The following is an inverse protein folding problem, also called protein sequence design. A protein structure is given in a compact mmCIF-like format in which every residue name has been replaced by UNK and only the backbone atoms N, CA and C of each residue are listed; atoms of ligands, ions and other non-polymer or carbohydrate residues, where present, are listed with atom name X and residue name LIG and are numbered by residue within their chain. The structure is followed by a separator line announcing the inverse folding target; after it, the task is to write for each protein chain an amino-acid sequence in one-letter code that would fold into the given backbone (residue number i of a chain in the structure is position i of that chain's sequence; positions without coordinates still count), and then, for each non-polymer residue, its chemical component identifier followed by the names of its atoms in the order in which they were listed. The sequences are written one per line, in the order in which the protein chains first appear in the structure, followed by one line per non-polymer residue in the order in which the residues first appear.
data_IF_368311321626
#
_entry.id   IF_368311321626
#
_cell.length_a   1.000
_cell.length_b   1.000
_cell.length_c   1.000
_cell.angle_alpha   90.00
_cell.angle_beta   90.00
_cell.angle_gamma   90.00
#
_symmetry.space_group_name_H-M   'P 1'
#
loop_
_entity.id
_entity.type
_entity.pdbx_description
1 polymer ?
#
# COMPACT_ATOMS: atom_id res chain seq x y z
N UNK A 1 8.39 14.31 -4.11
CA UNK A 1 9.38 13.97 -2.69
C UNK A 1 11.23 14.68 -3.40
N UNK A 2 11.24 14.74 -4.73
CA UNK A 2 12.70 15.06 -4.87
C UNK A 2 12.81 16.33 -4.93
N UNK A 3 11.86 17.10 -4.87
CA UNK A 3 11.63 18.61 -4.89
C UNK A 3 12.14 19.33 -3.32
N UNK A 4 11.71 18.24 -2.28
CA UNK A 4 12.18 18.83 -0.99
C UNK A 4 12.98 18.06 -0.16
N UNK A 5 14.23 17.46 -1.21
CA UNK A 5 15.48 17.09 -1.01
C UNK A 5 16.32 17.76 -0.10
N UNK A 6 16.15 19.15 0.33
CA UNK A 6 16.73 20.05 1.19
C UNK A 6 16.15 19.91 2.48
N UNK A 7 14.88 19.34 3.09
CA UNK A 7 14.80 18.75 4.36
C UNK A 7 14.90 17.38 4.65
N UNK A 8 15.40 16.64 3.67
CA UNK A 8 15.86 15.22 3.71
C UNK A 8 16.58 15.79 4.84
N UNK A 9 16.35 14.65 5.66
CA UNK A 9 17.65 14.39 7.09
C UNK A 9 18.40 15.98 7.30
N UNK A 10 17.34 16.69 7.43
CA UNK A 10 18.09 18.46 8.06
C UNK A 10 17.26 18.17 9.43
N UNK A 11 18.22 18.34 10.19
CA UNK A 11 17.44 17.94 12.03
C UNK A 11 16.85 19.34 12.58
N UNK A 12 17.29 20.64 11.90
CA UNK A 12 16.47 22.12 12.22
C UNK A 12 14.99 21.77 12.28
N UNK A 13 14.28 20.33 11.15
CA UNK A 13 12.85 20.16 11.37
C UNK A 13 12.27 19.09 12.16
N UNK A 14 13.62 18.74 13.48
CA UNK A 14 13.61 17.95 14.49
C UNK A 14 12.89 16.60 13.84
N UNK A 15 11.77 15.76 14.49
CA UNK A 15 11.71 14.55 14.60
C UNK A 15 10.44 14.34 12.92
N UNK A 16 9.78 15.74 13.28
CA UNK A 16 8.77 15.62 12.04
C UNK A 16 9.09 15.28 10.46
N UNK A 17 10.36 16.00 10.02
CA UNK A 17 11.33 16.33 9.07
C UNK A 17 12.22 15.22 8.84
N UNK A 18 12.51 14.13 9.99
CA UNK A 18 13.47 13.09 9.92
C UNK A 18 13.08 11.78 9.71
N UNK A 19 12.02 11.98 11.07
CA UNK A 19 11.57 10.22 11.19
C UNK A 19 10.47 10.41 10.32
N UNK A 20 9.60 11.11 9.87
CA UNK A 20 8.09 11.22 9.59
C UNK A 20 8.49 10.40 8.06
N UNK A 21 9.46 11.79 7.33
CA UNK A 21 9.80 11.79 5.86
C UNK A 21 10.59 10.49 6.03
N UNK A 22 11.63 9.78 6.48
CA UNK A 22 12.19 8.59 6.46
C UNK A 22 11.03 7.53 6.20
N UNK A 23 10.38 7.42 7.14
CA UNK A 23 9.34 6.37 7.50
C UNK A 23 8.60 6.41 6.56
N UNK A 24 7.77 7.67 5.68
CA UNK A 24 6.97 7.64 4.74
C UNK A 24 7.92 7.17 3.19
N UNK A 25 9.26 7.52 2.54
CA UNK A 25 10.30 7.65 1.69
C UNK A 25 10.29 5.93 1.92
N UNK A 26 10.82 5.12 3.32
CA UNK A 26 10.47 3.57 2.78
C UNK A 26 9.29 3.30 2.93
N UNK A 27 8.26 3.69 3.69
CA UNK A 27 6.85 2.96 2.99
C UNK A 27 6.53 3.26 1.99
N UNK A 28 6.45 4.16 1.34
CA UNK A 28 6.08 4.49 -0.18
C UNK A 28 6.71 4.40 -1.23
N UNK A 29 7.83 4.48 -1.13
CA UNK A 29 8.81 4.30 -2.06
C UNK A 29 9.37 2.68 -2.45
N UNK A 30 9.46 2.22 -0.92
CA UNK A 30 10.32 1.00 -0.64
C UNK A 30 9.31 -0.14 -0.44
N UNK A 31 7.93 -0.11 -0.16
CA UNK A 31 7.16 -1.35 -0.42
C UNK A 31 7.14 -2.24 -1.91
N UNK A 32 6.62 -0.94 -2.91
CA UNK A 32 6.58 -2.26 -3.94
C UNK A 32 8.05 -2.72 -4.39
N UNK A 33 9.16 -2.31 -4.30
CA UNK A 33 10.46 -2.78 -4.27
C UNK A 33 10.73 -4.32 -3.81
N UNK A 34 10.07 -3.90 -2.71
CA UNK A 34 10.37 -5.14 -1.51
C UNK A 34 9.30 -6.20 -1.52
N UNK A 35 8.15 -5.84 -1.88
CA UNK A 35 7.24 -7.31 -2.85
C UNK A 35 7.93 -7.74 -4.12
N UNK A 36 8.43 -6.75 -4.90
CA UNK A 36 9.27 -7.43 -6.07
C UNK A 36 10.12 -8.22 -6.18
N UNK A 37 10.87 -7.88 -4.88
CA UNK A 37 12.43 -8.85 -4.83
C UNK A 37 11.77 -10.44 -3.76
N UNK A 38 10.58 -10.18 -3.26
CA UNK A 38 9.76 -11.08 -2.75
C UNK A 38 9.75 -12.12 -3.71
N UNK A 39 9.27 -11.86 -4.61
CA UNK A 39 8.80 -12.73 -5.73
C UNK A 39 9.52 -13.16 -6.70
N UNK A 40 10.94 -12.77 -6.83
CA UNK A 40 12.05 -12.82 -7.42
C UNK A 40 12.59 -14.23 -6.54
N UNK A 41 12.91 -13.45 -5.34
CA UNK A 41 13.33 -14.54 -4.35
C UNK A 41 13.06 -16.04 -4.49
N UNK A 42 11.62 -16.33 -4.01
CA UNK A 42 10.85 -17.55 -4.29
C UNK A 42 10.75 -17.82 -5.62
N UNK A 43 11.01 -17.05 -6.66
CA UNK A 43 11.25 -17.63 -7.71
C UNK A 43 12.44 -18.69 -7.98
N UNK A 44 13.41 -17.80 -7.97
CA UNK A 44 15.23 -17.96 -7.92
C UNK A 44 15.02 -19.22 -6.93
N UNK A 45 14.36 -19.48 -5.73
CA UNK A 45 14.57 -20.43 -4.60
C UNK A 45 13.86 -21.47 -5.14
N UNK A 46 12.51 -21.35 -6.14
CA UNK A 46 12.15 -22.54 -6.52
C UNK A 46 13.13 -23.27 -8.14
N UNK A 47 13.83 -22.30 -8.39
CA UNK A 47 14.73 -22.86 -9.55
C UNK A 47 15.55 -23.78 -9.48
N UNK A 48 16.40 -23.01 -7.98
CA UNK A 48 17.97 -23.53 -7.56
C UNK A 48 17.22 -24.75 -6.81
N UNK A 49 15.88 -25.48 -6.84
CA UNK A 49 15.47 -26.44 -6.13
C UNK A 49 15.96 -26.68 -4.40
N UNK A 50 16.31 -25.31 -3.72
CA UNK A 50 16.68 -25.24 -2.87
C UNK A 50 15.79 -25.11 -1.73
N UNK A 51 14.37 -24.48 -1.87
CA UNK A 51 12.83 -24.03 -1.32
C UNK A 51 12.17 -25.53 -1.49
N UNK A 52 12.17 -25.99 0.15
CA UNK A 52 11.15 -26.98 0.87
C UNK A 52 9.91 -26.03 0.52
N UNK A 53 9.23 -27.19 -0.41
CA UNK A 53 7.83 -26.49 -1.04
C UNK A 53 7.10 -27.01 0.11
N UNK A 54 6.96 -27.57 0.90
CA UNK A 54 5.79 -27.85 2.65
C UNK A 54 6.36 -26.86 3.54
N UNK A 55 7.44 -26.17 3.95
CA UNK A 55 7.56 -24.73 4.41
C UNK A 55 7.51 -24.03 3.72
N UNK A 56 7.19 -23.58 2.68
CA UNK A 56 7.20 -22.69 1.86
C UNK A 56 5.58 -22.67 1.97
N UNK A 57 4.66 -23.65 1.71
CA UNK A 57 2.91 -23.36 2.18
C UNK A 57 2.62 -23.16 3.11
N UNK A 58 3.20 -23.84 4.47
CA UNK A 58 2.94 -23.54 5.68
C UNK A 58 2.95 -22.06 6.76
N UNK A 59 4.23 -21.50 5.58
CA UNK A 59 4.66 -20.07 5.78
C UNK A 59 3.36 -19.39 5.12
N UNK A 60 3.05 -19.33 3.64
CA UNK A 60 2.53 -19.06 3.33
C UNK A 60 0.74 -18.76 3.89
N UNK A 61 0.27 -20.60 4.15
CA UNK A 61 -0.88 -20.38 5.33
C UNK A 61 -0.41 -19.61 6.33
N UNK A 62 0.25 -19.63 7.67
CA UNK A 62 0.58 -18.54 8.71
C UNK A 62 -0.01 -17.42 8.09
N UNK A 63 0.89 -16.77 7.14
CA UNK A 63 0.68 -15.20 6.65
C UNK A 63 -0.72 -14.72 6.78
N UNK A 64 -1.21 -15.76 5.90
CA UNK A 64 -2.66 -15.46 5.33
C UNK A 64 -3.86 -15.80 6.47
N UNK A 65 -3.63 -16.30 7.52
CA UNK A 65 -4.36 -16.34 8.92
C UNK A 65 -3.64 -15.14 9.45
N UNK A 66 -2.45 -14.73 9.46
CA UNK A 66 -2.31 -13.60 10.25
C UNK A 66 -2.78 -12.41 9.84
N UNK A 67 -3.11 -12.00 7.91
CA UNK A 67 -3.94 -11.09 7.85
C UNK A 67 -5.19 -11.31 7.62
N UNK A 68 -5.49 -11.98 7.94
CA UNK A 68 -7.05 -12.38 8.59
C UNK A 68 -7.29 -11.98 9.98
N UNK A 69 -6.52 -12.42 10.86
CA UNK A 69 -6.71 -11.73 12.13
C UNK A 69 -6.13 -10.81 11.96
N UNK A 70 -5.28 -9.82 11.60
CA UNK A 70 -5.12 -8.01 11.50
C UNK A 70 -6.39 -7.67 10.91
N UNK A 71 -7.29 -8.01 9.96
CA UNK A 71 -8.72 -7.32 9.63
C UNK A 71 -9.52 -7.58 10.71
N UNK A 72 -9.71 -8.54 11.41
CA UNK A 72 -10.64 -8.60 12.34
C UNK A 72 -9.94 -7.67 13.44
N UNK A 73 -9.18 -7.31 13.82
CA UNK A 73 -8.36 -6.54 14.82
C UNK A 73 -8.66 -4.92 14.55
N UNK A 74 -8.56 -5.24 13.45
CA UNK A 74 -9.11 -3.42 12.87
C UNK A 74 -10.85 -3.30 12.57
N UNK A 75 -11.60 -4.27 12.56
CA UNK A 75 -13.09 -4.69 12.50
C UNK A 75 -13.40 -4.17 13.89
N UNK A 76 -12.88 -5.04 14.77
CA UNK A 76 -13.43 -4.70 16.26
C UNK A 76 -12.38 -2.76 16.65
N UNK A 77 -11.28 -2.88 16.23
CA UNK A 77 -11.19 -1.62 16.59
C UNK A 77 -12.10 -0.42 16.18
N UNK A 78 -12.66 -0.49 15.07
CA UNK A 78 -13.59 0.65 14.24
C UNK A 78 -15.07 -0.08 15.47
N UNK A 79 -15.29 -0.63 16.08
CA UNK A 79 -15.99 -0.88 17.34
C UNK A 79 -16.42 0.02 18.34
N UNK A 80 -14.75 0.27 19.00
CA UNK A 80 -14.28 0.67 19.64
C UNK A 80 -14.67 1.80 20.18
N UNK A 81 -14.43 2.90 18.56
CA UNK A 81 -13.68 3.85 18.29
C UNK A 81 -14.84 4.90 17.93
N UNK A 82 -15.58 4.23 16.98
CA UNK A 82 -16.18 4.65 16.10
C UNK A 82 -17.79 4.43 16.60
N UNK A 83 -18.36 3.40 17.44
CA UNK A 83 -19.58 3.08 18.07
C UNK A 83 -20.56 2.93 16.97
N UNK A 84 -20.06 1.94 16.11
CA UNK A 84 -20.85 1.67 15.04
C UNK A 84 -21.86 0.21 14.90
N UNK A 85 -23.06 0.45 14.53
CA UNK A 85 -24.21 -0.80 15.25
C UNK A 85 -23.71 -1.74 14.78
N UNK A 86 -24.28 -2.90 15.22
CA UNK A 86 -23.67 -4.67 14.83
C UNK A 86 -25.01 -5.00 14.04
N UNK A 87 -24.27 -5.41 12.97
CA UNK A 87 -25.35 -6.17 11.92
C UNK A 87 -24.72 -7.93 11.52
N UNK A 88 -24.99 -8.67 12.28
CA UNK A 88 -25.21 -10.25 12.44
C UNK A 88 -24.34 -10.22 10.75
N UNK A 89 -24.36 -9.95 9.65
CA UNK A 89 -24.03 -10.98 8.61
C UNK A 89 -22.50 -9.90 8.37
N UNK A 90 -22.22 -8.94 9.26
CA UNK A 90 -21.17 -8.16 8.49
C UNK A 90 -19.60 -8.72 8.82
N UNK A 91 -19.45 -9.46 9.79
CA UNK A 91 -18.28 -10.58 9.98
C UNK A 91 -17.92 -11.19 8.98
N UNK A 92 -18.80 -12.12 8.58
CA UNK A 92 -19.08 -12.89 7.41
C UNK A 92 -18.46 -11.84 5.71
N UNK A 93 -19.23 -10.85 5.90
CA UNK A 93 -18.59 -10.33 4.88
C UNK A 93 -17.07 -9.29 5.03
N UNK A 94 -16.64 -9.41 5.95
CA UNK A 94 -15.66 -8.95 6.50
C UNK A 94 -14.05 -9.89 6.04
N UNK A 95 -14.46 -11.18 6.55
CA UNK A 95 -13.90 -12.29 6.45
C UNK A 95 -13.90 -12.31 4.54
N UNK A 96 -14.86 -12.43 3.67
CA UNK A 96 -14.85 -12.19 2.42
C UNK A 96 -14.23 -11.41 1.46
N UNK A 97 -14.26 -10.25 1.84
CA UNK A 97 -13.54 -9.03 1.75
C UNK A 97 -11.81 -9.07 1.68
N UNK A 98 -11.66 -10.12 2.99
CA UNK A 98 -10.28 -9.63 3.27
C UNK A 98 -9.38 -11.05 2.33
N UNK A 99 -10.14 -12.25 2.00
CA UNK A 99 -9.81 -12.92 1.11
C UNK A 99 -9.73 -12.32 -0.43
N UNK A 100 -10.74 -11.38 -0.94
CA UNK A 100 -10.69 -10.90 -2.39
C UNK A 100 -9.28 -9.47 -2.10
N UNK A 101 -9.28 -9.16 -0.91
CA UNK A 101 -8.25 -7.63 -0.36
C UNK A 101 -6.53 -8.66 -0.73
N UNK A 102 -6.53 -9.91 -0.57
CA UNK A 102 -5.39 -10.49 -0.31
C UNK A 102 -4.97 -11.31 -1.75
N UNK A 103 -6.11 -11.80 -2.47
CA UNK A 103 -5.50 -12.26 -3.84
C UNK A 103 -5.86 -11.81 -4.64
N UNK A 104 -6.90 -10.50 -5.15
CA UNK A 104 -7.30 -9.30 -6.24
C UNK A 104 -6.38 -7.73 -5.65
N UNK A 105 -6.66 -7.42 -4.36
CA UNK A 105 -6.29 -6.00 -4.12
C UNK A 105 -5.09 -5.73 -4.15
N UNK A 106 -4.20 -6.72 -3.17
CA UNK A 106 -2.97 -5.90 -2.85
C UNK A 106 -2.00 -6.51 -4.36
N UNK A 107 -2.10 -7.33 -4.89
CA UNK A 107 -0.90 -7.54 -6.68
C UNK A 107 -1.56 -6.52 -7.57
N UNK A 108 -3.21 -6.07 -7.64
CA UNK A 108 -3.43 -5.09 -8.15
C UNK A 108 -2.61 -3.89 -7.67
N UNK A 109 -2.97 -3.67 -6.55
CA UNK A 109 -2.29 -1.97 -5.79
C UNK A 109 -0.59 -2.48 -5.92
N UNK A 110 -0.09 -2.91 -6.07
CA UNK A 110 1.50 -3.47 -6.50
C UNK A 110 1.72 -3.23 -7.56
N UNK A 111 0.99 -3.81 -8.61
CA UNK A 111 0.94 -3.13 -10.45
C UNK A 111 1.04 -1.52 -10.56
N UNK A 112 -0.41 -0.80 -9.50
CA UNK A 112 -0.54 0.44 -9.65
C UNK A 112 0.61 1.31 -9.38
N UNK A 113 1.38 0.22 -8.10
CA UNK A 113 2.18 1.74 -7.01
C UNK A 113 3.62 1.05 -8.08
N UNK A 114 4.08 0.22 -8.82
CA UNK A 114 5.36 -0.19 -9.60
C UNK A 114 5.35 1.27 -11.13
N UNK A 115 3.80 0.80 -11.75
CA UNK A 115 3.68 2.04 -12.76
C UNK A 115 3.15 3.34 -12.19
N UNK A 116 2.98 3.75 -10.94
CA UNK A 116 2.84 5.26 -10.42
C UNK A 116 4.59 5.60 -10.13
N UNK A 117 5.71 4.45 -9.37
CA UNK A 117 6.86 4.62 -9.74
C UNK A 117 7.43 5.03 -10.94
N UNK A 118 7.34 4.16 -11.65
CA UNK A 118 8.21 4.25 -13.13
C UNK A 118 7.09 5.49 -13.24
N UNK A 119 6.17 5.88 -13.75
CA UNK A 119 5.67 7.25 -14.48
C UNK A 119 5.68 8.63 -13.77
N UNK A 120 6.09 8.81 -12.13
CA UNK A 120 6.46 9.43 -11.37
C UNK A 120 7.40 10.85 -11.77
N UNK A 121 8.13 10.35 -12.76
CA UNK A 121 9.41 10.98 -13.23
C UNK A 121 8.97 11.44 -14.80
N UNK A 122 7.82 10.91 -15.32
CA UNK A 122 7.44 11.28 -17.18
C UNK A 122 6.31 12.47 -16.86
N UNK A 123 5.96 12.57 -16.12
CA UNK A 123 4.69 13.17 -16.07
C UNK A 123 4.37 14.19 -15.31
N UNK A 124 5.36 14.96 -14.52
CA UNK A 124 5.42 15.94 -13.91
C UNK A 124 5.26 17.96 -14.74
N UNK A 125 5.25 17.53 -16.30
CA UNK A 125 5.39 18.83 -16.63
C UNK A 125 3.83 19.24 -17.66
N UNK A 126 2.95 18.43 -17.49
CA UNK A 126 1.62 19.35 -18.25
C UNK A 126 1.01 19.51 -17.28
N UNK A 127 0.70 20.47 -16.41
CA UNK A 127 -0.57 20.72 -15.99
C UNK A 127 -1.30 21.33 -17.17
N UNK A 128 -2.46 20.24 -17.11
CA UNK A 128 -3.32 21.00 -18.36
C UNK A 128 -3.71 22.55 -17.97
N UNK A 129 -4.08 23.17 -19.05
CA UNK A 129 -4.41 24.19 -18.65
C UNK A 129 -5.87 24.29 -18.47
N UNK A 130 -6.15 25.21 -17.46
CA UNK A 130 -7.59 25.15 -16.62
C UNK A 130 -8.16 26.34 -17.63
N UNK A 131 -8.89 26.11 -18.94
CA UNK A 131 -9.85 26.90 -19.58
C UNK A 131 -11.16 27.22 -18.63
N UNK A 132 -10.80 29.07 -18.28
CA UNK A 132 -11.95 29.40 -17.61
C UNK A 132 -12.88 29.67 -19.10
N UNK A 133 -14.06 29.43 -18.66
CA UNK A 133 -15.13 30.02 -19.68
C UNK A 133 -15.84 31.23 -18.71
N UNK A 134 -15.60 32.52 -19.47
CA UNK A 134 -16.28 33.54 -18.63
C UNK A 134 -17.50 33.10 -18.42
N UNK A 135 -18.44 33.08 -17.61
CA UNK A 135 -19.84 33.64 -17.22
C UNK A 135 -20.47 34.51 -18.28
N UNK A 136 -20.87 34.63 -19.11
CA UNK A 136 -22.08 35.41 -20.20
C UNK A 136 -22.64 36.15 -18.71
N UNK A 137 -22.78 37.65 -18.87
CA UNK A 137 -23.69 38.11 -18.05
C UNK A 137 -24.99 38.48 -18.08
N UNK A 138 -25.70 37.76 -17.93
CA UNK A 138 -27.44 37.87 -18.37
C UNK A 138 -27.99 39.42 -17.73
N UNK A 139 -28.07 39.82 -19.14
CA UNK A 139 -28.63 41.04 -19.27
C UNK A 139 -30.11 41.26 -18.59
#
# INVERSE_FOLDING_TARGET
MWQHRTIMLNPKYGLLGTVSYLFYFLYELMAPFIELLGIIIISLSFMLSILNVSSAIALALLYFLFCVFQTMVFYVGRYFIQDYQFFRGDTLKAFGITILDSIFYRPYLLFVRLYAAITYSTHLHSWHKIEREAFDKIS
#
